data_IF_482024541442
#
_entry.id   IF_482024541442
#
_cell.length_a   1.000
_cell.length_b   1.000
_cell.length_c   1.000
_cell.angle_alpha   90.00
_cell.angle_beta   90.00
_cell.angle_gamma   90.00
#
_symmetry.space_group_name_H-M   'P 1'
#
loop_
_entity.id
_entity.type
_entity.pdbx_description
1 polymer ?
#
# COMPACT_ATOMS: atom_id res chain seq x y z
N UNK A 1 -36.52 14.12 -14.79
CA UNK A 1 -35.52 13.67 -13.46
C UNK A 1 -34.34 12.39 -13.83
N UNK A 2 -33.29 12.33 -14.63
CA UNK A 2 -32.47 11.50 -14.40
C UNK A 2 -31.88 10.46 -13.50
N UNK A 3 -32.80 9.71 -13.08
CA UNK A 3 -31.61 8.35 -12.49
C UNK A 3 -30.42 8.47 -12.70
N UNK A 4 -29.54 8.91 -11.91
CA UNK A 4 -28.11 8.32 -11.92
C UNK A 4 -28.11 7.17 -11.65
N UNK A 5 -27.88 6.15 -12.44
CA UNK A 5 -27.15 4.79 -12.49
C UNK A 5 -26.09 4.98 -11.37
N UNK A 6 -26.73 4.60 -9.99
CA UNK A 6 -25.33 4.25 -9.00
C UNK A 6 -24.30 3.30 -9.48
N UNK A 7 -23.94 3.75 -10.12
CA UNK A 7 -22.83 2.55 -11.00
C UNK A 7 -21.93 2.47 -9.70
N UNK A 8 -21.20 0.91 -9.70
CA UNK A 8 -20.72 0.00 -8.63
C UNK A 8 -19.27 0.80 -8.12
N UNK A 9 -18.70 1.51 -9.03
CA UNK A 9 -17.87 2.58 -9.29
C UNK A 9 -18.22 3.58 -7.91
N UNK A 10 -19.16 4.16 -7.98
CA UNK A 10 -19.47 5.38 -7.16
C UNK A 10 -20.06 4.25 -5.78
N UNK A 11 -21.00 3.13 -5.43
CA UNK A 11 -20.96 3.37 -4.06
C UNK A 11 -19.49 2.76 -3.28
N UNK A 12 -18.46 1.99 -4.53
CA UNK A 12 -16.97 1.98 -3.88
C UNK A 12 -16.49 3.29 -3.60
N UNK A 13 -16.15 4.05 -3.98
CA UNK A 13 -16.11 5.37 -3.69
C UNK A 13 -17.07 6.26 -2.71
N UNK A 14 -18.10 6.00 -2.32
CA UNK A 14 -18.77 6.59 -1.00
C UNK A 14 -18.77 5.61 -0.12
N UNK A 15 -18.17 4.04 0.35
CA UNK A 15 -17.72 3.43 1.03
C UNK A 15 -16.46 3.86 1.83
N UNK A 16 -15.24 4.23 1.01
CA UNK A 16 -14.18 4.63 1.70
C UNK A 16 -14.23 6.09 2.06
N UNK A 17 -15.39 6.77 1.40
CA UNK A 17 -15.50 7.71 2.22
C UNK A 17 -16.03 8.43 3.14
N UNK A 18 -17.00 7.38 3.46
CA UNK A 18 -17.96 7.61 4.69
C UNK A 18 -16.58 7.43 5.91
N UNK A 19 -15.59 7.21 6.54
CA UNK A 19 -14.34 7.37 6.95
C UNK A 19 -13.78 8.59 7.05
N UNK A 20 -13.84 8.48 5.98
CA UNK A 20 -12.80 10.16 5.72
C UNK A 20 -13.42 11.18 6.16
N UNK A 21 -14.72 11.44 5.42
CA UNK A 21 -15.65 12.82 5.89
C UNK A 21 -16.40 12.76 7.37
N UNK A 22 -16.03 11.51 8.08
CA UNK A 22 -16.74 12.01 9.40
C UNK A 22 -15.88 12.28 10.53
N UNK A 23 -14.74 12.04 10.30
CA UNK A 23 -13.40 11.87 10.66
C UNK A 23 -12.49 13.07 10.58
N UNK A 24 -12.29 14.07 9.56
CA UNK A 24 -11.53 15.29 9.30
C UNK A 24 -10.21 14.43 9.45
N UNK A 25 -10.34 13.10 8.45
CA UNK A 25 -8.88 12.18 7.94
C UNK A 25 -8.81 13.03 6.58
N UNK A 26 -7.41 12.94 5.78
CA UNK A 26 -7.15 13.59 4.40
C UNK A 26 -7.78 12.07 3.46
N UNK A 27 -8.66 12.75 2.97
CA UNK A 27 -9.26 12.06 1.78
C UNK A 27 -8.32 11.56 0.33
N UNK A 28 -7.51 12.52 0.39
CA UNK A 28 -6.69 11.43 -0.48
C UNK A 28 -5.47 11.14 0.23
N UNK A 29 -5.05 10.80 1.19
CA UNK A 29 -4.43 9.95 1.60
C UNK A 29 -4.88 8.65 2.03
N UNK A 30 -6.57 8.42 2.18
CA UNK A 30 -7.29 7.47 1.88
C UNK A 30 -7.53 6.83 0.51
N UNK A 31 -7.22 7.56 -0.76
CA UNK A 31 -7.27 7.54 -1.85
C UNK A 31 -5.98 6.89 -2.74
N UNK A 32 -4.67 7.38 -2.03
CA UNK A 32 -3.41 7.10 -2.02
C UNK A 32 -3.33 5.53 -1.53
N UNK A 33 -4.03 5.25 -0.31
CA UNK A 33 -3.84 3.88 0.58
C UNK A 33 -4.56 2.81 -0.93
N UNK A 34 -5.91 3.16 -1.13
CA UNK A 34 -6.97 2.12 -1.71
C UNK A 34 -5.96 1.94 -3.52
N UNK A 35 -5.31 2.91 -3.96
CA UNK A 35 -4.90 2.40 -5.07
C UNK A 35 -3.29 1.69 -4.87
N UNK A 36 -2.34 1.95 -3.55
CA UNK A 36 -1.63 1.01 -3.31
C UNK A 36 -1.92 -0.55 -2.89
N UNK A 37 -2.88 -0.42 -2.18
CA UNK A 37 -3.58 -2.18 -2.07
C UNK A 37 -3.76 -2.91 -3.49
N UNK A 38 -4.90 -1.75 -3.84
CA UNK A 38 -5.09 -2.91 -5.65
C UNK A 38 -3.59 -3.28 -6.25
N UNK A 39 -2.62 -2.00 -6.25
CA UNK A 39 -1.78 -2.38 -7.17
C UNK A 39 -0.12 -3.77 -6.74
N UNK A 40 -0.88 -3.72 -4.83
CA UNK A 40 0.14 -4.53 -4.05
C UNK A 40 -0.83 -6.07 -4.28
N UNK A 41 -2.10 -6.18 -4.63
CA UNK A 41 -2.86 -7.34 -4.77
C UNK A 41 -2.89 -7.82 -5.80
N UNK A 42 -2.51 -6.89 -6.99
CA UNK A 42 -2.15 -7.10 -8.45
C UNK A 42 -0.61 -7.84 -8.50
N UNK A 43 -0.05 -7.04 -7.56
CA UNK A 43 1.84 -7.71 -7.65
C UNK A 43 1.48 -9.20 -6.99
N UNK A 44 1.02 -9.24 -5.94
CA UNK A 44 1.06 -10.43 -5.16
C UNK A 44 0.72 -11.34 -5.73
N UNK A 45 -0.37 -10.99 -6.66
CA UNK A 45 -1.24 -12.73 -7.44
C UNK A 45 -0.12 -12.88 -8.36
N UNK A 46 0.15 -11.74 -9.25
CA UNK A 46 1.59 -12.23 -10.43
C UNK A 46 2.70 -12.99 -9.64
N UNK A 47 2.84 -12.58 -8.12
CA UNK A 47 4.04 -13.27 -7.78
C UNK A 47 3.66 -14.37 -7.59
N UNK A 48 2.74 -14.88 -6.96
CA UNK A 48 2.35 -16.32 -6.93
C UNK A 48 2.17 -17.32 -8.09
N UNK A 49 2.06 -16.45 -9.14
CA UNK A 49 1.57 -16.87 -10.00
C UNK A 49 3.15 -17.39 -11.36
N UNK A 50 3.84 -16.29 -11.18
CA UNK A 50 5.45 -16.34 -11.31
C UNK A 50 6.48 -17.19 -10.44
N UNK A 51 6.19 -17.11 -8.93
CA UNK A 51 6.94 -17.63 -8.28
C UNK A 51 7.13 -19.72 -8.10
N UNK A 52 5.08 -19.56 -7.83
CA UNK A 52 4.84 -21.03 -7.51
C UNK A 52 3.78 -21.57 -8.78
N UNK A 53 4.04 -20.85 -10.05
CA UNK A 53 2.91 -21.04 -10.87
C UNK A 53 1.31 -21.09 -10.31
N UNK A 54 0.76 -20.52 -12.32
CA UNK A 54 -0.43 -20.32 -12.30
C UNK A 54 -1.38 -21.39 -11.69
N UNK A 55 -1.39 -22.36 -11.30
CA UNK A 55 -1.82 -22.99 -10.51
C UNK A 55 -2.55 -23.17 -9.17
N UNK A 56 -0.89 -22.51 -8.20
CA UNK A 56 -1.57 -22.13 -7.28
C UNK A 56 -2.39 -21.08 -6.59
N UNK A 57 -2.21 -20.18 -7.45
CA UNK A 57 -3.47 -18.91 -7.84
C UNK A 57 -5.07 -19.10 -7.31
N UNK A 58 -4.96 -19.51 -5.84
CA UNK A 58 -6.46 -19.92 -5.30
C UNK A 58 -7.23 -18.35 -5.13
N UNK A 59 -8.20 -18.60 -5.33
CA UNK A 59 -8.81 -17.39 -4.32
C UNK A 59 -9.51 -17.86 -3.36
N UNK A 60 -8.97 -19.27 -2.15
CA UNK A 60 -8.88 -18.84 -0.85
C UNK A 60 -8.07 -18.00 -0.84
N UNK A 61 -6.50 -17.82 -0.87
CA UNK A 61 -5.65 -16.80 -0.47
C UNK A 61 -5.55 -15.52 -0.90
N UNK A 62 -6.32 -15.44 -2.23
CA UNK A 62 -6.35 -14.08 -2.16
C UNK A 62 -7.86 -13.19 -1.51
N UNK A 63 -8.83 -14.04 -1.27
CA UNK A 63 -9.68 -13.39 -0.42
C UNK A 63 -8.78 -13.23 0.89
N UNK A 64 -7.77 -13.86 1.57
CA UNK A 64 -7.63 -14.00 2.43
C UNK A 64 -7.00 -12.78 2.42
N UNK A 65 -6.05 -12.61 1.59
CA UNK A 65 -5.04 -11.27 1.52
C UNK A 65 -6.01 -10.26 1.48
N UNK A 66 -6.92 -10.08 0.71
CA UNK A 66 -8.02 -8.64 0.51
C UNK A 66 -8.47 -8.73 1.93
N UNK A 67 -9.02 -9.32 2.64
CA UNK A 67 -9.61 -9.68 3.97
C UNK A 67 -8.69 -8.97 5.23
N UNK A 68 -7.79 -9.28 4.81
CA UNK A 68 -6.10 -9.04 5.77
C UNK A 68 -6.34 -7.31 5.85
N UNK A 69 -5.69 -7.00 4.38
CA UNK A 69 -5.59 -5.37 4.04
C UNK A 69 -7.20 -4.70 4.09
N UNK A 70 -8.15 -5.33 4.43
CA UNK A 70 -9.57 -4.41 4.99
C UNK A 70 -9.22 -4.13 6.45
N UNK A 71 -8.86 -5.24 7.37
CA UNK A 71 -8.45 -5.16 8.68
C UNK A 71 -7.89 -4.03 9.05
N UNK A 72 -6.39 -3.77 8.22
CA UNK A 72 -5.68 -2.72 8.28
C UNK A 72 -6.04 -1.20 7.86
N UNK A 73 -7.22 -1.35 7.18
CA UNK A 73 -7.55 0.16 6.97
C UNK A 73 -8.64 0.28 8.09
N UNK A 74 -8.99 -0.53 9.39
CA UNK A 74 -9.93 -0.10 9.92
C UNK A 74 -8.99 0.37 11.46
N UNK A 75 -7.62 0.17 11.30
CA UNK A 75 -7.40 0.90 12.68
C UNK A 75 -7.07 1.94 12.54
N UNK A 76 -6.90 3.07 11.46
CA UNK A 76 -6.83 4.49 11.77
C UNK A 76 -8.57 5.21 12.10
N UNK A 77 -9.61 4.10 11.32
CA UNK A 77 -10.74 4.64 11.34
C UNK A 77 -11.38 4.54 13.43
N UNK A 78 -10.77 3.16 13.74
CA UNK A 78 -11.23 2.42 14.83
C UNK A 78 -10.44 3.76 16.37
N UNK A 79 -8.98 4.38 15.72
CA UNK A 79 -8.66 5.44 16.44
C UNK A 79 -9.28 6.60 16.71
N UNK A 80 -9.54 6.95 15.49
CA UNK A 80 -10.09 8.13 15.60
C UNK A 80 -11.64 8.72 15.76
N UNK A 81 -12.39 7.14 15.64
CA UNK A 81 -13.70 7.03 16.74
C UNK A 81 -13.60 6.89 17.92
N UNK A 82 -12.95 6.05 18.43
CA UNK A 82 -12.45 6.13 19.86
C UNK A 82 -11.45 7.10 20.24
N UNK A 83 -11.07 8.33 19.40
CA UNK A 83 -10.82 9.66 20.11
C UNK A 83 -11.99 10.14 20.50
N UNK A 84 -13.10 10.43 19.23
CA UNK A 84 -14.13 11.25 19.58
C UNK A 84 -14.92 10.68 20.99
N UNK A 85 -14.84 9.26 20.83
CA UNK A 85 -16.04 8.72 21.83
C UNK A 85 -15.76 9.12 22.89
N UNK A 86 -14.18 9.16 23.55
CA UNK A 86 -14.02 9.25 24.40
C UNK A 86 -13.34 10.79 24.93
N UNK A 87 -13.88 11.71 23.77
CA UNK A 87 -13.49 13.52 24.17
C UNK A 87 -12.41 14.06 23.87
N UNK A 88 -11.38 12.98 23.36
CA UNK A 88 -10.22 13.28 22.93
C UNK A 88 -9.88 13.32 21.65
N UNK A 89 -8.66 14.13 20.86
CA UNK A 89 -8.52 14.00 19.76
C UNK A 89 -7.49 13.69 19.40
N UNK A 90 -7.59 12.20 18.69
CA UNK A 90 -6.54 11.83 18.45
C UNK A 90 -6.04 11.50 16.61
N UNK A 91 -6.69 12.46 16.00
CA UNK A 91 -6.26 12.96 14.65
C UNK A 91 -4.95 12.85 14.45
N UNK A 92 -4.20 12.89 15.29
CA UNK A 92 -2.67 13.28 14.98
C UNK A 92 -1.80 11.54 14.88
N UNK A 93 -2.57 10.73 15.78
CA UNK A 93 -2.60 9.14 15.52
C UNK A 93 -3.02 8.58 14.45
N UNK A 94 -4.22 8.85 14.59
CA UNK A 94 -4.83 7.84 13.37
C UNK A 94 -4.01 8.52 11.67
N UNK A 95 -3.39 10.05 11.90
CA UNK A 95 -2.84 9.88 10.49
C UNK A 95 -1.72 9.28 10.48
N UNK A 96 -0.98 9.28 11.97
CA UNK A 96 0.06 8.11 11.99
C UNK A 96 0.05 6.71 11.37
N UNK A 97 -0.79 6.06 11.54
CA UNK A 97 -1.51 5.10 11.74
C UNK A 97 -1.44 4.66 10.00
N UNK A 98 -2.18 5.86 9.46
CA UNK A 98 -2.86 5.52 8.05
C UNK A 98 -1.14 5.72 7.42
N UNK A 99 -0.22 6.60 7.82
CA UNK A 99 1.01 6.60 7.04
C UNK A 99 1.65 5.66 7.28
N UNK A 100 1.81 4.90 8.46
CA UNK A 100 2.06 3.82 8.55
C UNK A 100 1.94 2.75 7.36
N UNK A 101 0.71 2.50 7.24
CA UNK A 101 -0.43 1.41 6.39
C UNK A 101 0.33 1.78 5.05
N UNK A 102 0.51 2.94 4.70
CA UNK A 102 0.67 3.58 3.25
C UNK A 102 2.22 2.70 2.79
N UNK A 103 3.24 3.33 4.11
CA UNK A 103 4.42 2.39 4.09
C UNK A 103 4.00 1.29 3.75
N UNK A 104 3.35 0.95 4.40
CA UNK A 104 3.51 -1.01 4.51
C UNK A 104 3.18 -1.36 3.32
N UNK A 105 2.44 -1.09 2.16
CA UNK A 105 2.02 -1.47 1.05
C UNK A 105 3.01 -0.82 -0.11
N UNK A 106 3.70 0.34 0.32
CA UNK A 106 5.08 0.46 -0.50
C UNK A 106 5.89 -0.59 -0.33
N UNK A 107 6.33 -1.11 0.62
CA UNK A 107 6.78 -2.38 0.99
C UNK A 107 6.56 -3.72 0.42
N UNK A 108 5.22 -3.94 0.88
CA UNK A 108 4.85 -5.19 0.16
C UNK A 108 5.15 -5.27 -1.32
N UNK A 109 4.99 -3.95 -2.38
CA UNK A 109 4.83 -3.71 -3.54
C UNK A 109 6.49 -4.24 -3.97
N UNK A 110 7.52 -3.81 -3.22
CA UNK A 110 8.37 -3.67 -3.47
C UNK A 110 9.05 -5.66 -3.44
N UNK A 111 8.92 -6.08 -2.28
CA UNK A 111 9.10 -7.61 -2.26
C UNK A 111 8.21 -8.04 -3.21
N UNK A 112 7.15 -8.18 -3.52
CA UNK A 112 6.18 -8.69 -4.41
C UNK A 112 7.03 -8.55 -6.00
N UNK A 113 7.85 -7.25 -6.27
CA UNK A 113 8.20 -7.00 -7.47
C UNK A 113 9.69 -7.82 -7.55
N UNK A 114 10.61 -7.77 -6.55
CA UNK A 114 12.13 -8.06 -5.85
C UNK A 114 11.79 -9.80 -6.43
N UNK A 115 10.76 -10.51 -5.40
CA UNK A 115 10.38 -11.54 -5.67
C UNK A 115 9.68 -12.49 -7.24
N UNK A 116 8.76 -11.40 -7.93
CA UNK A 116 9.05 -11.83 -9.44
C UNK A 116 9.95 -11.55 -10.20
N UNK A 117 11.15 -10.51 -10.01
CA UNK A 117 12.22 -10.46 -10.86
C UNK A 117 12.89 -11.50 -10.69
N UNK A 118 13.43 -11.86 -9.18
CA UNK A 118 14.55 -13.24 -8.97
C UNK A 118 13.65 -14.58 -9.09
N UNK A 119 12.19 -15.00 -9.26
CA UNK A 119 11.49 -15.94 -8.95
C UNK A 119 11.81 -17.27 -7.92
N UNK A 120 12.19 -16.33 -7.02
CA UNK A 120 12.29 -16.96 -5.57
C UNK A 120 11.28 -16.06 -4.59
N UNK A 121 10.63 -16.31 -3.77
CA UNK A 121 10.30 -15.64 -2.19
C UNK A 121 11.62 -15.11 -1.88
N UNK A 122 11.08 -13.73 -1.73
CA UNK A 122 11.75 -12.64 -1.29
C UNK A 122 11.06 -11.65 -0.21
N UNK A 123 11.71 -11.71 0.88
CA UNK A 123 11.15 -11.22 1.97
C UNK A 123 11.29 -9.70 1.62
N UNK A 124 9.75 -8.91 2.61
CA UNK A 124 10.00 -6.96 2.17
C UNK A 124 11.03 -6.51 2.65
N UNK A 125 11.93 -7.09 3.93
CA UNK A 125 12.71 -6.20 4.06
C UNK A 125 14.21 -6.35 3.56
N UNK A 126 14.56 -7.68 2.66
CA UNK A 126 15.33 -7.94 1.92
C UNK A 126 15.54 -7.10 0.33
N UNK A 127 14.30 -7.05 0.05
CA UNK A 127 13.82 -6.47 -0.97
C UNK A 127 14.54 -4.81 -1.00
N UNK A 128 13.62 -4.03 0.43
CA UNK A 128 13.97 -2.82 0.45
C UNK A 128 15.40 -2.63 0.82
N UNK A 129 16.50 -3.93 1.47
CA UNK A 129 18.04 -3.31 1.35
C UNK A 129 18.49 -3.83 0.10
N UNK A 130 18.08 -4.40 -0.78
CA UNK A 130 18.82 -4.29 -2.08
C UNK A 130 18.29 -3.28 -3.18
N UNK A 131 17.21 -2.99 -2.86
CA UNK A 131 17.08 -1.55 -3.31
C UNK A 131 17.80 -0.24 -2.78
N UNK A 132 17.80 -0.31 -1.00
CA UNK A 132 18.78 0.89 -0.98
C UNK A 132 19.99 0.36 -1.58
N UNK A 133 20.79 -0.72 -1.72
CA UNK A 133 21.74 -0.72 -1.82
C UNK A 133 22.42 -0.46 -3.51
N UNK A 134 21.06 -1.19 -4.21
CA UNK A 134 21.65 -0.51 -6.10
C UNK A 134 21.37 1.31 -5.92
N UNK A 135 20.30 1.96 -4.41
CA UNK A 135 20.38 3.57 -5.25
C UNK A 135 22.19 3.80 -4.39
N UNK A 136 22.38 3.73 -3.21
CA UNK A 136 23.84 3.81 -3.03
C UNK A 136 24.83 4.00 -3.75
N UNK A 137 24.71 2.86 -4.93
CA UNK A 137 25.73 2.25 -5.21
C UNK A 137 25.70 3.03 -6.85
N UNK A 138 24.17 3.58 -7.10
CA UNK A 138 23.69 4.70 -8.43
C UNK A 138 24.52 5.85 -8.19
N UNK A 139 24.47 6.35 -6.91
CA UNK A 139 24.85 7.68 -6.39
C UNK A 139 25.91 7.73 -5.82
N UNK A 140 26.79 7.01 -5.68
CA UNK A 140 28.55 6.69 -5.96
C UNK A 140 29.32 6.75 -7.17
N UNK A 141 28.32 6.20 -8.53
CA UNK A 141 28.90 6.39 -9.60
C UNK A 141 28.17 7.89 -10.05
N UNK A 142 27.55 8.75 -9.56
CA UNK A 142 27.01 10.25 -9.85
C UNK A 142 28.13 10.97 -9.73
N UNK A 143 28.31 10.57 -8.36
CA UNK A 143 29.03 11.89 -7.67
C UNK A 143 31.38 11.24 -8.22
N UNK A 144 31.19 9.84 -8.39
CA UNK A 144 32.65 9.79 -8.77
C UNK A 144 32.66 10.30 -10.36
N UNK A 145 31.49 10.19 -11.30
CA UNK A 145 31.79 10.77 -12.90
C UNK A 145 31.67 12.22 -12.69
N UNK A 146 31.40 12.86 -11.87
CA UNK A 146 31.18 14.50 -11.95
C UNK A 146 32.62 14.88 -11.56
N UNK A 147 33.25 14.14 -10.39
CA UNK A 147 34.93 14.30 -9.70
C UNK A 147 35.70 13.64 -10.77
N UNK A 148 35.42 13.40 -12.25
CA UNK A 148 36.07 13.07 -13.63
C UNK A 148 36.10 14.08 -14.31
N UNK A 149 34.79 15.21 -14.49
CA UNK A 149 34.60 16.06 -15.45
C UNK A 149 35.00 17.29 -15.22
N UNK A 150 36.10 17.03 -13.92
CA UNK A 150 36.55 18.84 -13.96
C UNK A 150 38.15 18.93 -14.18
N UNK A 151 38.55 17.83 -15.07
CA UNK A 151 39.77 18.06 -15.90
C UNK A 151 39.70 18.08 -17.39
#
# INVERSE_FOLDING_TARGET
MSTHEITTATIIKNFGYIPAIFFGLSTEAYGILALLMIVDTITGVIRVGVVHGWRSVNSHNLSFGILSKMCLILVPVVVSVAGTGAGVDLTMIAKGALSVIILSEGYSILGNVQSIRSRKDIDEFDAINFLLSRLRKMLEKLLVNDSGKKR
#
